data_IF_573705776705
#
_entry.id   IF_573705776705
#
_cell.length_a   1.000
_cell.length_b   1.000
_cell.length_c   1.000
_cell.angle_alpha   90.00
_cell.angle_beta   90.00
_cell.angle_gamma   90.00
#
_symmetry.space_group_name_H-M   'P 1'
#
loop_
_entity.id
_entity.type
_entity.pdbx_description
1 polymer ?
#
# COMPACT_ATOMS: atom_id res chain seq x y z
N UNK A 1 -54.06 8.87 -19.33
CA UNK A 1 -52.92 9.26 -20.13
C UNK A 1 -51.67 8.91 -19.60
N UNK A 2 -50.90 8.20 -19.77
CA UNK A 2 -49.78 7.81 -19.32
C UNK A 2 -48.54 8.55 -20.15
N UNK A 3 -47.63 9.48 -19.72
CA UNK A 3 -46.47 9.45 -20.62
C UNK A 3 -45.34 8.67 -19.64
N UNK A 4 -44.85 7.80 -20.83
CA UNK A 4 -43.41 6.83 -20.57
C UNK A 4 -42.53 7.97 -20.82
N UNK A 5 -41.18 8.08 -20.18
CA UNK A 5 -40.06 9.08 -20.60
C UNK A 5 -39.24 7.61 -20.95
N UNK A 6 -39.07 7.07 -22.10
CA UNK A 6 -37.64 6.66 -22.56
C UNK A 6 -36.36 7.17 -21.88
N UNK A 7 -35.60 6.81 -21.09
CA UNK A 7 -34.36 7.66 -21.34
C UNK A 7 -33.95 6.55 -22.79
N UNK A 8 -32.92 7.13 -23.13
CA UNK A 8 -31.56 6.22 -24.27
C UNK A 8 -30.45 6.62 -23.52
N UNK A 9 -29.94 5.66 -23.23
CA UNK A 9 -28.97 5.65 -22.65
C UNK A 9 -27.72 5.31 -23.84
N UNK A 10 -27.36 6.25 -24.42
CA UNK A 10 -26.47 6.61 -25.38
C UNK A 10 -24.69 5.63 -24.85
N UNK A 11 -24.69 4.82 -25.43
CA UNK A 11 -23.42 4.38 -24.87
C UNK A 11 -22.37 4.54 -26.40
N UNK A 12 -21.49 5.53 -25.52
CA UNK A 12 -20.51 5.73 -26.50
C UNK A 12 -19.46 4.55 -26.40
N UNK A 13 -18.78 4.06 -27.28
CA UNK A 13 -17.97 3.05 -27.55
C UNK A 13 -16.96 3.96 -28.18
N UNK A 14 -16.30 4.22 -27.37
CA UNK A 14 -14.74 4.83 -27.99
C UNK A 14 -13.88 4.02 -28.49
N UNK A 15 -13.70 4.15 -29.33
CA UNK A 15 -12.35 3.59 -30.70
C UNK A 15 -10.86 3.73 -29.93
N UNK A 16 -10.50 2.37 -29.80
CA UNK A 16 -9.03 1.83 -29.23
C UNK A 16 -7.87 3.32 -29.69
N UNK A 17 -8.04 3.68 -30.70
CA UNK A 17 -7.78 5.30 -31.07
C UNK A 17 -7.53 6.42 -30.38
N UNK A 18 -8.44 6.47 -29.48
CA UNK A 18 -8.53 7.78 -29.25
C UNK A 18 -8.47 8.45 -27.87
N UNK A 19 -7.66 7.99 -27.55
CA UNK A 19 -6.18 8.07 -26.23
C UNK A 19 -5.52 8.29 -26.14
N UNK A 20 -4.79 9.04 -27.08
CA UNK A 20 -3.36 9.47 -27.34
C UNK A 20 -3.32 11.15 -27.86
N UNK A 21 -4.16 11.91 -28.09
CA UNK A 21 -3.99 13.09 -28.14
C UNK A 21 -5.11 14.46 -27.63
N UNK A 22 -4.56 14.51 -26.28
CA UNK A 22 -5.35 16.19 -26.30
C UNK A 22 -4.61 16.49 -26.90
N UNK A 23 -5.43 17.46 -27.62
CA UNK A 23 -5.21 19.21 -28.48
C UNK A 23 -5.00 19.90 -27.58
N UNK A 24 -4.15 20.82 -26.76
CA UNK A 24 -4.51 22.29 -26.30
C UNK A 24 -3.29 22.80 -26.66
N UNK A 25 -4.10 23.81 -27.65
CA UNK A 25 -3.19 25.09 -28.42
C UNK A 25 -1.70 24.65 -29.16
N UNK A 26 -1.80 23.59 -29.90
CA UNK A 26 -0.55 23.24 -30.90
C UNK A 26 0.79 22.93 -30.68
N UNK A 27 0.92 22.73 -28.82
CA UNK A 27 2.14 22.21 -28.46
C UNK A 27 1.55 20.64 -28.01
N UNK A 28 2.01 19.68 -28.60
CA UNK A 28 1.75 18.02 -27.77
C UNK A 28 2.32 18.25 -26.45
N UNK A 29 1.63 17.90 -25.33
CA UNK A 29 1.88 18.05 -24.23
C UNK A 29 3.15 16.48 -24.09
N UNK A 30 4.44 16.25 -23.77
CA UNK A 30 4.89 15.17 -23.55
C UNK A 30 4.63 14.45 -22.55
N UNK A 31 4.55 12.99 -21.62
CA UNK A 31 3.87 12.23 -21.15
C UNK A 31 4.91 10.90 -20.61
N UNK A 32 5.60 11.63 -19.98
CA UNK A 32 6.93 10.33 -19.51
C UNK A 32 6.20 9.06 -18.73
N UNK A 33 6.85 7.89 -19.34
CA UNK A 33 6.22 6.63 -19.17
C UNK A 33 6.50 6.24 -17.51
N UNK A 34 7.65 6.91 -17.07
CA UNK A 34 8.53 6.55 -15.99
C UNK A 34 8.73 7.88 -14.91
N UNK A 35 8.04 8.43 -13.84
CA UNK A 35 8.56 9.45 -12.83
C UNK A 35 9.11 8.74 -11.64
N UNK A 36 10.22 9.57 -11.50
CA UNK A 36 10.88 9.63 -9.92
C UNK A 36 10.20 10.20 -9.49
N UNK A 37 10.14 10.17 -7.84
CA UNK A 37 9.15 11.45 -7.26
C UNK A 37 10.60 11.44 -5.89
N UNK A 38 9.96 13.14 -5.42
CA UNK A 38 10.69 13.42 -4.57
C UNK A 38 10.15 13.38 -3.21
N UNK A 39 9.80 12.71 -1.78
CA UNK A 39 8.90 13.13 -0.88
C UNK A 39 8.72 14.46 -0.13
N UNK A 40 7.43 14.60 0.36
CA UNK A 40 7.52 15.27 1.33
C UNK A 40 7.35 15.28 2.63
N UNK A 41 8.14 15.79 3.72
CA UNK A 41 8.73 15.32 5.41
C UNK A 41 7.65 16.49 6.36
N UNK A 42 7.68 15.25 7.31
CA UNK A 42 6.53 15.91 8.62
C UNK A 42 7.71 15.53 10.02
N UNK A 43 7.68 16.21 10.71
CA UNK A 43 8.50 16.42 11.66
C UNK A 43 7.61 15.86 13.22
N UNK A 44 6.63 15.31 12.75
CA UNK A 44 5.72 15.04 14.30
C UNK A 44 6.47 14.39 15.66
N UNK A 45 6.30 14.31 16.77
CA UNK A 45 6.50 14.17 17.83
C UNK A 45 6.90 12.86 18.30
N UNK A 46 6.41 12.05 17.98
CA UNK A 46 6.46 10.46 17.55
C UNK A 46 7.68 10.01 16.54
N UNK A 47 8.25 11.19 15.49
CA UNK A 47 9.09 10.03 14.98
C UNK A 47 10.51 9.82 15.17
N UNK A 48 11.19 9.37 14.22
CA UNK A 48 12.57 8.44 15.08
C UNK A 48 13.59 8.89 13.85
N UNK A 49 14.63 8.57 13.59
CA UNK A 49 15.60 8.54 12.36
C UNK A 49 15.99 7.33 11.48
N UNK A 50 14.91 6.33 11.53
CA UNK A 50 15.12 5.33 10.66
C UNK A 50 15.21 5.94 9.23
N UNK A 51 14.01 7.11 8.95
CA UNK A 51 13.89 7.34 7.50
C UNK A 51 14.65 7.69 7.18
N UNK A 52 15.72 8.34 7.60
CA UNK A 52 17.29 9.01 8.05
C UNK A 52 18.48 7.97 7.27
N UNK A 53 18.22 7.28 8.30
CA UNK A 53 19.47 6.08 8.76
C UNK A 53 19.49 4.71 7.91
N UNK A 54 17.87 4.67 7.58
CA UNK A 54 18.06 3.24 6.64
C UNK A 54 17.47 3.58 5.14
N UNK A 55 17.32 4.87 4.92
CA UNK A 55 16.63 5.06 3.58
C UNK A 55 17.40 6.36 3.12
N UNK A 56 18.08 6.71 3.90
CA UNK A 56 18.85 8.09 3.20
C UNK A 56 18.62 9.64 3.03
N UNK A 57 17.25 9.31 3.64
CA UNK A 57 16.46 10.42 3.04
C UNK A 57 16.94 11.85 4.41
N UNK A 58 16.43 12.85 2.80
CA UNK A 58 17.40 14.05 3.54
C UNK A 58 16.33 15.26 3.69
N UNK A 59 16.51 15.81 4.98
CA UNK A 59 15.35 17.28 4.84
C UNK A 59 16.18 18.06 5.98
N UNK A 60 15.79 19.07 6.39
CA UNK A 60 16.16 19.98 7.49
C UNK A 60 15.64 19.86 8.77
N UNK A 61 14.87 18.99 8.87
CA UNK A 61 14.34 18.56 10.16
C UNK A 61 14.94 17.43 10.84
N UNK A 62 15.21 17.54 12.27
CA UNK A 62 16.03 17.14 13.02
C UNK A 62 15.63 15.70 13.06
N UNK A 63 14.29 15.36 13.01
CA UNK A 63 13.47 13.90 13.45
C UNK A 63 12.56 14.20 11.76
N UNK A 64 12.48 12.75 11.42
CA UNK A 64 11.23 12.23 10.32
C UNK A 64 10.68 11.68 10.49
N UNK A 65 9.48 12.22 10.96
CA UNK A 65 7.93 11.15 11.25
C UNK A 65 7.45 10.32 9.95
N UNK A 66 7.77 11.26 9.19
CA UNK A 66 6.84 10.59 7.96
C UNK A 66 7.40 11.04 6.55
N UNK A 67 7.73 10.47 5.68
CA UNK A 67 7.98 10.94 4.41
C UNK A 67 6.72 10.44 3.25
N UNK A 68 6.08 11.27 2.64
CA UNK A 68 5.02 10.95 1.91
C UNK A 68 5.50 11.16 0.37
N UNK A 69 5.89 9.37 0.20
CA UNK A 69 6.52 9.22 -1.16
C UNK A 69 6.13 9.17 -2.43
N UNK A 70 4.42 9.35 -2.70
CA UNK A 70 3.58 9.59 -3.19
C UNK A 70 2.18 10.17 -3.33
N UNK A 71 2.18 11.71 -3.24
CA UNK A 71 1.66 12.65 -2.85
C UNK A 71 0.98 13.34 -3.58
N UNK A 72 -0.52 13.92 -3.68
CA UNK A 72 -0.95 15.03 -4.51
C UNK A 72 -1.56 15.86 -3.30
N UNK A 73 -1.91 15.41 -1.85
CA UNK A 73 -2.56 15.89 -1.02
C UNK A 73 -2.37 17.53 -0.86
N UNK A 74 -2.51 18.41 -0.49
CA UNK A 74 -2.71 20.20 -0.25
C UNK A 74 -1.63 20.10 1.27
N UNK A 75 -1.62 19.16 1.75
CA UNK A 75 -1.11 19.47 3.03
C UNK A 75 0.60 18.92 3.31
N UNK A 76 0.69 18.00 1.86
CA UNK A 76 2.36 17.60 1.59
C UNK A 76 2.57 17.19 0.22
N UNK A 77 2.97 17.39 -0.79
CA UNK A 77 2.99 17.11 -2.10
C UNK A 77 4.24 16.54 -2.31
N UNK A 78 4.50 15.66 -2.93
CA UNK A 78 6.01 14.97 -3.88
C UNK A 78 5.98 16.12 -4.68
N UNK A 79 7.48 15.95 -4.98
CA UNK A 79 7.93 17.14 -6.15
C UNK A 79 8.73 15.83 -7.44
N UNK A 80 8.41 15.90 -8.67
CA UNK A 80 9.34 15.12 -9.85
C UNK A 80 10.53 15.37 -9.88
N UNK A 81 11.21 14.46 -9.57
CA UNK A 81 12.46 14.55 -9.14
C UNK A 81 13.82 15.07 -10.39
N UNK A 82 13.39 14.54 -11.26
CA UNK A 82 13.71 14.55 -12.71
C UNK A 82 13.37 14.84 -14.07
N UNK A 83 14.44 15.18 -15.15
CA UNK A 83 13.29 15.17 -16.31
C UNK A 83 12.89 16.55 -16.75
N UNK A 84 11.81 16.81 -17.98
CA UNK A 84 11.50 18.09 -18.18
C UNK A 84 10.40 19.01 -17.17
N UNK A 85 10.05 17.76 -16.01
CA UNK A 85 8.95 18.29 -15.18
C UNK A 85 9.45 18.40 -13.76
N UNK A 86 11.12 17.93 -13.43
CA UNK A 86 11.62 18.37 -12.60
C UNK A 86 11.25 19.77 -11.34
N UNK A 87 11.21 19.41 -9.98
CA UNK A 87 10.47 21.15 -9.50
C UNK A 87 8.79 20.64 -9.60
N UNK A 88 8.84 20.05 -10.51
CA UNK A 88 6.82 20.90 -10.16
C UNK A 88 6.09 19.79 -9.54
N UNK A 89 5.40 20.12 -8.71
CA UNK A 89 4.49 19.64 -7.68
C UNK A 89 3.51 18.43 -8.64
N UNK A 90 3.96 16.82 -7.84
CA UNK A 90 3.02 16.05 -8.41
C UNK A 90 1.34 16.60 -8.57
N UNK A 91 0.71 16.67 -8.31
CA UNK A 91 -0.31 17.32 -8.39
C UNK A 91 -0.84 18.06 -9.50
N UNK A 92 0.00 19.25 -9.26
CA UNK A 92 0.31 19.93 -10.87
C UNK A 92 0.57 19.01 -12.04
N UNK A 93 1.65 18.58 -12.07
CA UNK A 93 1.77 17.46 -13.42
C UNK A 93 0.95 16.87 -13.72
N UNK A 94 0.26 16.09 -12.59
CA UNK A 94 -1.39 15.41 -12.74
C UNK A 94 -2.16 16.14 -13.57
N UNK A 95 -2.61 16.87 -13.10
CA UNK A 95 -3.13 17.99 -13.97
C UNK A 95 -2.97 18.28 -15.06
N UNK A 96 -1.58 18.73 -15.29
CA UNK A 96 -0.83 18.65 -16.67
C UNK A 96 -0.68 17.72 -17.67
N UNK A 97 -0.59 16.85 -17.61
CA UNK A 97 -0.69 15.52 -18.30
C UNK A 97 -2.19 14.77 -18.38
N UNK A 98 -2.96 15.25 -17.88
CA UNK A 98 -4.57 14.78 -17.86
C UNK A 98 -4.65 13.93 -16.94
N UNK A 99 -6.04 13.79 -16.60
CA UNK A 99 -6.21 12.13 -15.71
C UNK A 99 -6.48 11.26 -16.91
N UNK A 100 -6.27 10.65 -17.91
CA UNK A 100 -6.52 9.94 -18.92
C UNK A 100 -4.76 9.06 -18.44
N UNK A 101 -4.02 9.70 -18.12
CA UNK A 101 -3.00 9.17 -17.21
C UNK A 101 -2.36 8.31 -16.78
N UNK A 102 -3.85 8.47 -15.49
CA UNK A 102 -4.32 7.85 -14.74
C UNK A 102 -4.88 6.22 -14.76
N UNK A 103 -5.48 6.43 -16.14
CA UNK A 103 -5.90 5.39 -16.58
C UNK A 103 -7.68 5.21 -16.34
N UNK A 104 -8.84 4.92 -16.97
CA UNK A 104 -9.78 4.95 -16.91
C UNK A 104 -10.67 4.69 -15.79
N UNK A 105 -10.18 3.80 -14.59
CA UNK A 105 -10.66 3.57 -13.22
C UNK A 105 -10.37 4.72 -12.30
N UNK A 106 -9.52 6.04 -12.51
CA UNK A 106 -9.18 6.73 -12.60
C UNK A 106 -9.95 8.13 -12.94
N UNK A 107 -11.11 8.00 -14.03
CA UNK A 107 -11.40 9.09 -14.84
C UNK A 107 -12.53 9.69 -13.94
N UNK A 108 -13.68 9.30 -13.45
CA UNK A 108 -15.02 9.69 -12.51
C UNK A 108 -14.21 10.06 -10.79
N UNK A 109 -13.06 9.97 -10.66
CA UNK A 109 -12.37 10.56 -9.42
C UNK A 109 -12.23 12.53 -9.38
N UNK A 110 -12.61 13.15 -8.73
CA UNK A 110 -12.06 14.75 -8.44
C UNK A 110 -10.81 15.22 -8.55
N UNK A 111 -10.28 13.68 -7.62
CA UNK A 111 -8.41 14.02 -6.66
C UNK A 111 -8.05 12.80 -7.05
N UNK A 112 -6.60 12.94 -7.33
CA UNK A 112 -5.60 12.14 -7.05
C UNK A 112 -5.73 10.96 -6.25
N UNK A 113 -5.88 9.44 -6.12
CA UNK A 113 -7.09 8.75 -5.60
C UNK A 113 -6.24 8.04 -3.90
N UNK A 114 -4.89 8.04 -4.36
CA UNK A 114 -3.89 7.42 -2.93
C UNK A 114 -2.97 8.26 -2.75
N UNK A 115 -2.62 7.97 -1.38
CA UNK A 115 -1.42 8.73 -0.24
C UNK A 115 -0.76 7.37 -0.10
N UNK A 116 0.80 7.69 -0.74
CA UNK A 116 1.90 6.56 0.42
C UNK A 116 2.47 7.16 0.88
N UNK A 117 2.97 6.85 2.15
CA UNK A 117 4.07 6.97 2.97
C UNK A 117 5.01 6.72 3.44
N UNK A 118 6.39 6.05 3.76
CA UNK A 118 6.99 5.94 4.92
C UNK A 118 6.55 6.54 5.90
N UNK A 119 6.43 5.95 7.35
CA UNK A 119 6.32 6.29 9.06
C UNK A 119 7.28 5.69 9.60
N UNK A 120 8.05 6.49 10.50
CA UNK A 120 9.36 6.14 11.62
C UNK A 120 8.40 6.36 12.62
N UNK A 121 7.76 5.27 13.38
CA UNK A 121 7.13 5.37 15.01
C UNK A 121 7.96 4.67 15.49
N UNK A 122 8.92 5.99 16.13
CA UNK A 122 10.00 5.70 17.37
C UNK A 122 9.36 5.79 18.76
N UNK A 123 8.09 6.33 18.93
CA UNK A 123 7.28 6.16 20.06
C UNK A 123 5.70 6.18 19.47
N UNK A 124 5.06 5.35 20.14
CA UNK A 124 3.33 4.90 19.57
C UNK A 124 2.92 6.38 18.67
N UNK A 125 2.17 5.79 17.78
CA UNK A 125 1.15 6.98 17.35
C UNK A 125 -0.11 7.17 18.16
N UNK A 126 -0.99 8.42 18.41
CA UNK A 126 -2.22 8.35 18.87
C UNK A 126 -3.01 7.27 18.69
N UNK A 127 -4.17 6.46 19.21
CA UNK A 127 -5.39 5.37 18.99
C UNK A 127 -6.38 7.13 18.28
N UNK A 128 -6.30 6.39 17.37
CA UNK A 128 -6.71 7.20 16.04
C UNK A 128 -8.31 6.39 15.47
N UNK A 129 -8.64 6.86 14.94
CA UNK A 129 -9.92 6.39 13.80
C UNK A 129 -9.97 7.21 12.58
N UNK A 130 -10.15 6.99 10.88
CA UNK A 130 -10.74 7.62 10.46
C UNK A 130 -12.15 6.96 9.43
N UNK A 131 -12.95 7.94 9.05
CA UNK A 131 -14.40 7.72 8.50
C UNK A 131 -14.10 7.59 7.33
N UNK A 132 -15.41 6.89 6.62
CA UNK A 132 -15.67 6.63 5.06
C UNK A 132 -15.48 7.34 4.22
N UNK A 133 -15.92 7.85 3.36
CA UNK A 133 -16.47 8.50 2.36
C UNK A 133 -17.42 8.83 1.95
N UNK A 134 -18.67 8.44 2.75
CA UNK A 134 -19.89 9.60 2.64
C UNK A 134 -19.68 10.60 4.04
N UNK A 135 -19.09 10.12 5.48
CA UNK A 135 -18.58 10.52 6.22
C UNK A 135 -17.81 12.01 5.82
N UNK A 136 -16.66 11.10 5.23
CA UNK A 136 -15.65 12.31 5.04
C UNK A 136 -15.96 13.45 3.98
N UNK A 137 -16.63 12.92 3.19
CA UNK A 137 -17.23 14.29 1.75
C UNK A 137 -17.79 15.01 2.58
N UNK A 138 -19.14 15.02 3.30
CA UNK A 138 -20.20 15.38 4.21
C UNK A 138 -19.27 16.80 5.15
N UNK A 139 -18.50 16.10 6.28
CA UNK A 139 -18.23 16.27 7.40
C UNK A 139 -16.61 17.17 7.20
N UNK A 140 -15.84 16.55 5.82
CA UNK A 140 -14.39 17.27 6.04
C UNK A 140 -14.08 18.02 4.52
N UNK A 141 -15.05 17.69 3.21
CA UNK A 141 -14.52 17.62 2.43
C UNK A 141 -12.82 17.09 1.72
N UNK A 142 -13.18 15.75 2.36
CA UNK A 142 -12.25 15.00 2.29
C UNK A 142 -12.75 14.03 1.69
N UNK A 143 -11.83 12.51 0.96
CA UNK A 143 -12.57 11.17 0.91
C UNK A 143 -12.31 10.62 2.08
N UNK A 144 -13.05 9.43 2.65
CA UNK A 144 -12.66 8.48 3.22
C UNK A 144 -11.20 8.45 3.51
N UNK A 145 -10.52 7.57 4.45
CA UNK A 145 -9.16 6.71 4.43
C UNK A 145 -9.57 5.12 5.05
N UNK A 146 -9.47 4.32 3.85
CA UNK A 146 -8.84 3.10 4.46
C UNK A 146 -7.40 2.92 3.71
N UNK A 147 -6.78 2.06 4.50
CA UNK A 147 -5.07 2.40 4.80
C UNK A 147 -4.60 0.96 5.04
N UNK A 148 -3.13 0.59 4.02
CA UNK A 148 -2.88 -0.81 4.60
C UNK A 148 -1.75 -0.25 5.22
N UNK A 149 -1.09 -1.25 5.88
CA UNK A 149 0.33 -0.61 6.29
C UNK A 149 1.03 -2.19 6.36
N UNK A 150 2.60 -2.38 5.31
CA UNK A 150 3.27 -2.72 5.11
C UNK A 150 4.58 -2.70 5.73
N UNK A 151 5.19 -3.40 7.27
CA UNK A 151 5.75 -3.51 7.97
C UNK A 151 7.21 -3.71 7.69
N UNK A 152 8.41 -2.78 7.48
CA UNK A 152 9.55 -2.53 6.74
C UNK A 152 10.40 -3.15 7.36
N UNK A 153 9.96 -2.26 8.66
CA UNK A 153 11.49 -2.87 10.16
C UNK A 153 10.23 -2.58 11.83
N UNK A 154 10.86 -3.33 12.45
CA UNK A 154 10.45 -3.49 13.50
C UNK A 154 11.50 -3.67 15.04
N UNK A 155 11.12 -3.51 16.37
CA UNK A 155 12.08 -3.72 17.27
C UNK A 155 11.18 -4.98 17.62
N UNK A 156 11.82 -5.95 18.07
CA UNK A 156 11.52 -6.95 19.33
C UNK A 156 10.57 -6.72 20.08
N UNK A 157 9.50 -7.21 19.86
CA UNK A 157 8.14 -7.46 20.63
C UNK A 157 7.24 -5.71 20.45
N UNK A 158 7.17 -4.93 19.15
CA UNK A 158 6.47 -4.01 19.01
C UNK A 158 5.45 -4.26 18.30
N UNK A 159 4.24 -3.53 18.28
CA UNK A 159 3.39 -4.41 18.52
C UNK A 159 1.88 -3.20 17.78
N UNK A 160 0.75 -3.67 16.76
CA UNK A 160 0.07 -2.58 16.47
C UNK A 160 -0.87 -2.66 17.16
N UNK A 161 -2.11 -1.56 17.41
CA UNK A 161 -3.62 -1.74 18.35
C UNK A 161 -4.00 -1.80 16.51
N UNK A 162 -5.81 -2.88 16.38
CA UNK A 162 -6.35 -2.92 15.75
C UNK A 162 -7.82 -3.61 15.66
N UNK A 163 -8.35 -2.77 15.65
CA UNK A 163 -10.11 -2.83 16.22
C UNK A 163 -10.70 -3.08 17.68
N UNK A 164 -11.72 -3.42 18.11
CA UNK A 164 -11.97 -3.78 19.58
C UNK A 164 -11.84 -5.70 19.30
N UNK A 165 -11.41 -5.83 20.33
CA UNK A 165 -11.39 -7.18 20.90
C UNK A 165 -12.50 -7.84 21.14
N UNK A 166 -13.43 -6.96 21.52
CA UNK A 166 -14.88 -7.24 21.81
C UNK A 166 -16.25 -6.09 21.93
N UNK A 167 -17.55 -6.42 21.40
CA UNK A 167 -18.06 -5.59 21.07
C UNK A 167 -18.21 -4.80 22.21
N UNK A 168 -17.98 -3.12 21.93
CA UNK A 168 -17.88 -1.96 23.23
C UNK A 168 -19.01 -0.96 22.50
N UNK A 169 -20.25 -0.41 23.01
CA UNK A 169 -20.68 0.49 22.81
C UNK A 169 -19.57 1.94 22.80
N UNK A 170 -20.33 3.31 22.23
CA UNK A 170 -20.14 4.28 22.08
C UNK A 170 -20.11 5.04 23.34
N UNK A 171 -20.53 4.75 24.54
CA UNK A 171 -20.76 5.49 26.35
C UNK A 171 -19.71 4.67 26.58
N UNK A 172 -19.68 3.66 26.75
CA UNK A 172 -18.41 2.78 27.15
C UNK A 172 -17.00 3.15 26.36
N UNK A 173 -16.89 3.29 25.45
CA UNK A 173 -16.16 3.81 24.25
C UNK A 173 -15.43 5.64 25.19
N UNK A 174 -16.63 6.05 25.17
CA UNK A 174 -16.20 7.50 25.55
C UNK A 174 -15.62 7.56 26.96
N UNK A 175 -16.28 6.49 27.91
CA UNK A 175 -15.78 6.34 29.04
C UNK A 175 -14.18 6.16 29.59
N UNK A 176 -14.25 5.09 28.79
CA UNK A 176 -12.55 4.44 28.53
C UNK A 176 -11.83 5.91 28.21
N UNK A 177 -11.89 6.24 26.75
CA UNK A 177 -11.23 7.35 26.68
C UNK A 177 -10.63 8.47 27.52
N UNK A 178 -11.95 9.01 28.51
CA UNK A 178 -12.05 10.12 29.72
C UNK A 178 -10.84 8.72 30.58
N UNK A 179 -10.95 7.81 30.63
CA UNK A 179 -10.18 7.33 31.85
C UNK A 179 -8.96 6.53 31.60
N UNK A 180 -8.66 7.04 30.15
CA UNK A 180 -7.30 6.48 29.77
C UNK A 180 -7.26 5.06 29.69
N UNK A 181 -8.22 4.67 29.50
CA UNK A 181 -7.99 3.12 29.53
C UNK A 181 -8.81 2.38 28.13
N UNK A 182 -8.70 3.15 27.02
CA UNK A 182 -8.83 2.48 25.59
C UNK A 182 -8.42 1.90 25.20
N UNK A 183 -7.17 1.46 25.66
CA UNK A 183 -6.09 0.59 25.23
C UNK A 183 -6.83 -1.17 25.97
N UNK A 184 -7.73 -1.09 27.01
CA UNK A 184 -7.95 -2.33 27.06
C UNK A 184 -9.03 -3.58 26.25
N UNK A 185 -9.49 -2.35 25.72
CA UNK A 185 -10.77 -3.14 24.80
C UNK A 185 -10.23 -3.29 23.12
N UNK A 186 -9.02 -2.91 22.68
CA UNK A 186 -8.42 -3.34 21.90
C UNK A 186 -7.36 -4.27 21.43
N UNK A 187 -7.55 -4.81 20.13
CA UNK A 187 -6.61 -5.97 20.04
C UNK A 187 -4.98 -4.92 19.87
N UNK A 188 -4.12 -6.04 20.38
CA UNK A 188 -2.76 -5.82 20.31
C UNK A 188 -2.36 -6.67 19.58
N UNK A 189 -1.35 -6.31 18.88
CA UNK A 189 -0.92 -7.45 17.58
C UNK A 189 0.40 -7.25 17.39
N UNK A 190 1.00 -8.19 17.81
CA UNK A 190 2.62 -8.56 17.44
C UNK A 190 3.04 -8.12 16.39
N UNK A 191 4.03 -7.65 15.67
CA UNK A 191 4.40 -7.41 14.50
C UNK A 191 6.05 -8.02 14.19
N UNK A 192 5.91 -8.13 12.92
CA UNK A 192 7.82 -8.74 12.49
C UNK A 192 7.81 -7.94 10.76
N UNK A 193 9.08 -7.60 10.35
CA UNK A 193 9.06 -7.79 9.24
C UNK A 193 8.26 -8.03 7.84
N UNK A 194 7.62 -7.56 6.86
CA UNK A 194 7.01 -8.62 6.46
C UNK A 194 5.13 -8.23 6.15
N UNK A 195 5.26 -8.18 7.56
CA UNK A 195 3.71 -8.42 7.68
C UNK A 195 2.94 -7.10 7.75
N UNK A 196 1.70 -7.68 6.71
CA UNK A 196 0.46 -6.51 6.55
C UNK A 196 -1.26 -6.49 7.19
N UNK A 197 -1.33 -5.27 7.19
CA UNK A 197 -2.46 -4.79 8.15
C UNK A 197 -2.91 -4.15 7.43
N UNK A 198 -4.55 -4.48 6.84
CA UNK A 198 -5.62 -3.77 6.09
C UNK A 198 -6.49 -3.01 7.19
N UNK A 199 -6.60 -1.31 7.44
CA UNK A 199 -7.27 -1.24 8.39
C UNK A 199 -8.40 -0.16 7.42
N UNK A 200 -9.65 -0.71 7.82
CA UNK A 200 -10.94 -0.16 7.03
C UNK A 200 -11.47 0.68 7.96
N UNK A 201 -11.60 1.91 7.14
CA UNK A 201 -12.37 2.96 8.01
C UNK A 201 -13.95 2.82 8.80
N UNK A 202 -13.52 2.97 9.79
CA UNK A 202 -14.08 3.18 11.48
C UNK A 202 -13.23 2.29 12.30
N UNK A 203 -12.67 1.68 11.64
CA UNK A 203 -11.53 0.71 12.67
C UNK A 203 -10.49 1.33 13.62
N UNK A 204 -10.21 1.58 15.14
CA UNK A 204 -9.96 1.98 16.02
C UNK A 204 -8.22 1.57 15.98
N UNK A 205 -7.57 2.22 15.73
CA UNK A 205 -6.02 1.56 15.27
C UNK A 205 -5.21 2.70 16.08
N UNK A 206 -3.88 2.22 15.96
CA UNK A 206 -3.05 3.00 16.18
C UNK A 206 -1.24 1.82 15.72
N UNK A 207 -0.58 2.24 15.42
CA UNK A 207 1.12 2.07 15.23
C UNK A 207 1.93 2.30 16.59
N UNK A 208 2.36 1.64 17.26
CA UNK A 208 3.09 1.40 18.29
C UNK A 208 4.35 1.70 18.01
N UNK A 209 5.57 2.05 18.99
CA UNK A 209 6.42 2.16 19.27
C UNK A 209 7.62 1.46 18.43
N UNK A 210 8.57 1.63 18.02
CA UNK A 210 9.71 1.06 17.11
C UNK A 210 9.49 0.13 15.74
N UNK A 211 8.50 1.10 15.50
CA UNK A 211 8.25 0.39 13.77
C UNK A 211 8.16 1.65 12.91
N UNK A 212 8.65 0.90 11.62
CA UNK A 212 9.20 1.53 10.47
C UNK A 212 7.60 0.75 9.13
N UNK A 213 7.15 1.31 8.64
CA UNK A 213 6.55 1.30 7.93
C UNK A 213 5.39 1.78 6.48
N UNK A 214 5.68 1.37 5.51
CA UNK A 214 5.16 1.68 4.17
C UNK A 214 3.87 1.86 4.41
N UNK A 215 2.99 2.62 4.63
CA UNK A 215 1.36 2.77 4.74
C UNK A 215 0.72 3.53 3.19
N UNK A 216 0.14 2.43 2.74
CA UNK A 216 -1.04 2.91 1.35
C UNK A 216 -1.99 3.47 1.83
N UNK A 217 -2.50 4.41 1.00
CA UNK A 217 -3.97 4.90 1.91
C UNK A 217 -4.94 5.63 1.15
N UNK A 218 -6.38 5.88 0.72
CA UNK A 218 -6.63 6.49 0.18
C UNK A 218 -6.22 8.09 0.32
N UNK A 219 -6.30 8.68 -0.63
CA UNK A 219 -6.05 10.19 -0.51
C UNK A 219 -6.48 11.33 0.01
N UNK A 220 -5.91 11.29 1.93
CA UNK A 220 -7.01 11.57 2.70
C UNK A 220 -5.93 12.05 4.02
N UNK A 221 -5.98 13.27 5.06
CA UNK A 221 -5.57 13.51 6.00
C UNK A 221 -6.67 13.42 6.98
N UNK A 222 -7.34 13.25 7.19
CA UNK A 222 -8.92 12.94 7.74
C UNK A 222 -8.36 12.20 9.11
N UNK A 223 -8.42 12.73 10.27
CA UNK A 223 -8.04 11.96 11.36
C UNK A 223 -8.71 12.13 12.54
N UNK A 224 -9.51 11.15 13.09
CA UNK A 224 -9.67 11.53 14.40
C UNK A 224 -8.92 10.86 15.47
N UNK A 225 -8.38 11.71 16.27
CA UNK A 225 -7.39 11.23 17.29
C UNK A 225 -8.60 10.96 18.30
N UNK A 226 -8.65 9.43 19.37
CA UNK A 226 -9.40 9.39 20.62
C UNK A 226 -8.66 9.52 21.91
N UNK A 227 -7.10 9.19 21.63
CA UNK A 227 -6.12 9.29 22.74
C UNK A 227 -4.74 9.79 22.55
N UNK A 228 -4.02 10.28 23.19
CA UNK A 228 -2.94 10.82 22.67
C UNK A 228 -1.54 10.51 24.09
N UNK A 229 -2.01 9.21 25.00
CA UNK A 229 -0.90 9.56 26.19
C UNK A 229 -1.03 10.53 26.88
N UNK A 230 -1.48 11.59 27.00
CA UNK A 230 -1.30 12.92 27.83
C UNK A 230 -0.05 13.75 27.01
N UNK A 231 0.12 13.33 25.73
CA UNK A 231 1.81 13.89 25.20
C UNK A 231 1.22 15.38 25.36
N UNK A 232 2.68 15.68 25.35
CA UNK A 232 2.45 17.40 24.87
C UNK A 232 3.80 17.82 24.43
N UNK A 233 3.26 19.04 23.59
CA UNK A 233 4.22 19.45 22.67
C UNK A 233 5.59 20.05 23.71
N UNK A 234 6.48 20.71 22.98
CA UNK A 234 7.98 21.24 24.21
C UNK A 234 7.40 22.90 24.37
N UNK A 235 5.91 23.27 24.25
CA UNK A 235 5.64 24.67 24.81
C UNK A 235 4.38 24.21 25.92
N UNK A 236 4.06 22.94 25.89
CA UNK A 236 3.16 22.06 27.16
C UNK A 236 1.71 21.64 26.35
N UNK A 237 1.72 21.94 25.06
CA UNK A 237 0.41 21.68 24.50
C UNK A 237 -0.02 20.68 24.06
N UNK A 238 -1.76 19.85 24.52
CA UNK A 238 -1.42 18.74 24.29
C UNK A 238 -1.91 18.95 22.57
N UNK A 239 -2.45 17.46 22.11
CA UNK A 239 -3.06 17.78 20.93
C UNK A 239 -4.60 17.61 21.12
N UNK A 240 -5.36 18.11 20.08
CA UNK A 240 -6.51 17.95 20.14
C UNK A 240 -7.32 16.71 19.82
N UNK A 241 -8.15 16.05 21.08
CA UNK A 241 -9.11 15.13 20.85
C UNK A 241 -10.09 15.24 20.02
N UNK A 242 -10.68 14.09 18.91
CA UNK A 242 -11.75 14.50 18.29
C UNK A 242 -13.32 13.13 18.57
N UNK A 243 -12.98 13.48 19.77
CA UNK A 243 -14.07 12.57 20.63
C UNK A 243 -15.53 11.91 19.52
N UNK A 244 -15.93 13.10 19.45
CA UNK A 244 -17.58 13.10 19.26
C UNK A 244 -17.55 12.28 17.70
N UNK A 245 -16.44 13.35 16.34
CA UNK A 245 -16.59 12.61 15.71
C UNK A 245 -15.97 11.08 15.72
N UNK A 246 -15.31 10.63 16.25
CA UNK A 246 -14.54 9.19 16.27
C UNK A 246 -15.89 8.58 16.43
N UNK A 247 -16.83 9.06 17.87
CA UNK A 247 -17.74 8.14 17.87
C UNK A 247 -18.92 7.65 16.98
N UNK A 248 -18.97 9.21 16.23
CA UNK A 248 -20.10 9.15 14.91
C UNK A 248 -19.67 7.68 14.20
N UNK A 249 -18.24 7.81 13.36
CA UNK A 249 -17.37 6.76 12.53
C UNK A 249 -17.62 5.24 12.80
N UNK A 250 -17.03 4.97 14.42
CA UNK A 250 -16.47 4.15 14.82
C UNK A 250 -17.46 2.80 14.69
N UNK A 251 -16.82 1.59 14.26
CA UNK A 251 -17.21 0.45 14.04
C UNK A 251 -17.43 0.08 15.70
N UNK A 252 -18.59 -0.42 16.20
CA UNK A 252 -18.24 -0.82 17.67
C UNK A 252 -18.58 -2.70 18.13
N UNK A 253 -18.40 -3.39 16.82
CA UNK A 253 -18.03 -4.61 16.83
C UNK A 253 -16.63 -5.16 17.18
N UNK A 254 -16.85 -6.22 17.40
CA UNK A 254 -15.18 -6.54 17.69
C UNK A 254 -14.80 -7.14 16.29
N UNK A 255 -13.28 -6.49 16.24
CA UNK A 255 -12.51 -6.63 14.89
C UNK A 255 -11.96 -8.37 14.92
N UNK A 256 -12.57 -8.78 13.60
CA UNK A 256 -12.23 -9.74 12.79
C UNK A 256 -11.49 -9.98 11.90
N UNK A 257 -9.97 -10.33 12.44
CA UNK A 257 -9.60 -10.94 11.42
C UNK A 257 -9.51 -12.16 10.70
N UNK A 258 -10.15 -11.91 9.32
CA UNK A 258 -10.72 -12.93 8.53
C UNK A 258 -9.75 -13.51 8.22
N UNK A 259 -9.43 -15.12 8.67
CA UNK A 259 -8.30 -16.08 8.13
C UNK A 259 -8.68 -16.04 6.60
N UNK A 260 -8.63 -16.16 5.36
CA UNK A 260 -8.86 -17.10 4.05
C UNK A 260 -8.92 -18.29 3.72
N UNK A 261 -10.28 -18.38 4.00
CA UNK A 261 -10.41 -19.72 3.34
C UNK A 261 -11.62 -19.85 2.72
N UNK A 262 -12.54 -18.79 2.29
CA UNK A 262 -13.44 -18.79 1.25
C UNK A 262 -13.93 -17.52 0.86
N UNK A 263 -13.61 -17.44 -1.13
CA UNK A 263 -13.36 -16.15 -1.80
C UNK A 263 -14.62 -16.29 -2.81
N UNK A 264 -15.75 -17.17 -2.62
CA UNK A 264 -16.84 -17.32 -3.51
C UNK A 264 -17.74 -16.54 -3.25
N UNK A 265 -17.84 -15.69 -1.92
CA UNK A 265 -18.97 -14.53 -1.70
C UNK A 265 -18.12 -13.00 -2.10
N UNK A 266 -18.94 -11.83 -2.78
CA UNK A 266 -18.79 -11.30 -3.13
C UNK A 266 -18.55 -10.04 -2.20
N UNK A 267 -17.49 -10.22 -0.91
CA UNK A 267 -16.77 -9.63 -0.11
C UNK A 267 -15.86 -8.60 -0.87
N UNK A 268 -16.08 -7.07 -0.59
CA UNK A 268 -15.48 -6.29 -1.02
C UNK A 268 -14.19 -5.66 -0.82
N UNK A 269 -13.94 -6.84 0.18
CA UNK A 269 -12.45 -6.65 0.43
C UNK A 269 -11.41 -8.00 0.77
N UNK A 270 -10.26 -8.39 0.41
CA UNK A 270 -9.53 -8.94 0.74
C UNK A 270 -8.18 -9.26 1.61
N UNK A 271 -8.56 -10.14 2.57
CA UNK A 271 -7.52 -9.91 4.11
C UNK A 271 -6.73 -10.86 3.89
N UNK A 272 -4.77 -10.62 3.88
CA UNK A 272 -4.39 -11.62 4.60
C UNK A 272 -3.68 -11.86 5.52
N UNK A 273 -3.83 -12.91 6.20
CA UNK A 273 -3.24 -13.20 7.35
C UNK A 273 -2.06 -13.30 7.86
N UNK A 274 -1.97 -12.65 9.04
CA UNK A 274 -0.68 -12.37 9.45
C UNK A 274 0.38 -13.14 10.12
N UNK A 275 -0.27 -14.58 10.16
CA UNK A 275 0.55 -16.07 10.28
C UNK A 275 0.93 -16.97 9.82
N UNK A 276 0.70 -16.28 8.34
CA UNK A 276 1.46 -17.33 7.37
C UNK A 276 2.87 -16.56 7.35
N UNK A 277 3.76 -18.06 7.59
CA UNK A 277 4.99 -17.54 7.68
C UNK A 277 5.36 -17.41 5.95
N UNK A 278 6.18 -16.45 5.52
CA UNK A 278 6.70 -15.80 4.61
C UNK A 278 7.22 -16.98 3.78
N UNK A 279 6.79 -17.31 2.70
CA UNK A 279 7.19 -18.61 2.27
C UNK A 279 8.62 -18.54 1.64
N UNK A 280 9.38 -17.23 1.13
CA UNK A 280 10.85 -17.38 1.41
C UNK A 280 11.07 -17.71 2.53
N UNK A 281 10.86 -17.84 3.56
CA UNK A 281 11.67 -18.36 4.78
C UNK A 281 11.98 -20.06 4.70
N UNK A 282 10.93 -20.58 4.65
CA UNK A 282 10.31 -21.67 4.33
C UNK A 282 11.10 -22.68 2.80
N UNK A 283 10.93 -21.42 1.69
CA UNK A 283 11.75 -21.88 0.95
C UNK A 283 13.80 -21.70 1.06
N UNK A 284 13.90 -20.63 1.99
CA UNK A 284 15.53 -20.45 2.49
C UNK A 284 15.81 -21.40 3.08
N UNK A 285 15.39 -22.23 4.41
CA UNK A 285 15.29 -23.38 4.60
C UNK A 285 15.36 -24.39 4.37
N UNK A 286 14.75 -24.43 2.90
CA UNK A 286 15.27 -26.02 2.54
C UNK A 286 15.81 -25.80 1.43
N UNK A 287 16.80 -24.95 1.29
CA UNK A 287 18.00 -24.57 0.10
C UNK A 287 19.39 -24.65 0.83
N UNK A 288 18.89 -24.34 2.65
CA UNK A 288 20.05 -24.18 3.32
C UNK A 288 20.15 -25.65 3.74
N UNK A 289 19.96 -26.64 3.85
CA UNK A 289 20.00 -28.47 4.67
C UNK A 289 20.03 -29.30 3.61
N UNK A 290 20.28 -29.10 1.87
CA UNK A 290 20.03 -29.89 0.94
C UNK A 290 21.42 -29.08 0.32
N UNK A 291 22.29 -30.04 0.54
CA UNK A 291 23.54 -30.35 -0.01
C UNK A 291 23.31 -30.97 -1.59
N UNK A 292 23.34 -30.62 -2.13
CA UNK A 292 22.56 -31.29 -3.68
C UNK A 292 23.69 -31.68 -4.18
N UNK A 293 23.67 -33.09 -4.13
CA UNK A 293 24.46 -34.15 -4.87
C UNK A 293 24.10 -33.56 -6.58
N UNK A 294 24.78 -33.82 -7.13
CA UNK A 294 24.85 -33.24 -8.54
C UNK A 294 23.82 -34.71 -9.55
N UNK A 295 23.30 -35.65 -9.48
CA UNK A 295 22.17 -36.56 -9.32
C UNK A 295 20.53 -36.72 -8.87
N UNK A 296 20.55 -35.71 -8.15
CA UNK A 296 19.01 -35.69 -7.69
C UNK A 296 18.02 -35.28 -8.18
N UNK A 297 17.07 -35.56 -8.74
CA UNK A 297 16.34 -34.57 -9.80
C UNK A 297 15.39 -34.03 -8.57
N UNK A 298 15.13 -32.17 -8.73
CA UNK A 298 14.10 -31.91 -7.90
C UNK A 298 12.59 -32.77 -7.58
N UNK A 299 11.84 -33.33 -8.49
CA UNK A 299 11.12 -33.86 -8.14
C UNK A 299 10.94 -35.08 -6.97
N UNK A 300 12.08 -35.55 -6.93
CA UNK A 300 12.13 -36.44 -5.13
C UNK A 300 12.13 -35.87 -4.15
N UNK A 301 12.72 -34.54 -4.31
CA UNK A 301 13.15 -33.92 -2.55
C UNK A 301 11.27 -33.23 -2.68
N UNK A 302 10.87 -32.82 -3.64
CA UNK A 302 9.09 -32.22 -3.42
C UNK A 302 8.09 -33.91 -2.89
N UNK A 303 8.84 -34.69 -3.47
CA UNK A 303 7.85 -35.67 -2.46
C UNK A 303 8.16 -35.79 -0.75
N UNK A 304 9.47 -35.70 -0.41
CA UNK A 304 9.74 -36.13 1.02
C UNK A 304 9.14 -34.98 1.85
N UNK A 305 8.42 -33.69 1.37
CA UNK A 305 7.66 -32.63 1.82
C UNK A 305 6.23 -33.53 2.82
N UNK A 306 5.98 -33.83 4.25
CA UNK A 306 4.92 -34.29 4.71
C UNK A 306 3.45 -34.57 4.02
N UNK A 307 2.81 -35.68 4.13
CA UNK A 307 1.79 -35.99 3.54
C UNK A 307 0.11 -35.58 4.14
N UNK A 308 0.33 -34.40 4.95
CA UNK A 308 -0.95 -33.51 5.47
C UNK A 308 -1.05 -31.92 4.35
N UNK A 309 -0.13 -31.85 3.39
CA UNK A 309 -0.07 -30.14 2.58
C UNK A 309 -0.87 -30.96 1.49
N UNK A 310 -1.81 -30.12 0.53
CA UNK A 310 -1.89 -30.58 -0.73
C UNK A 310 -1.02 -30.20 -1.34
N UNK A 311 -0.10 -31.25 -1.95
CA UNK A 311 0.76 -31.26 -3.61
C UNK A 311 0.66 -29.85 -3.85
N UNK A 312 1.29 -28.92 -4.48
CA UNK A 312 0.90 -28.26 -5.71
C UNK A 312 1.95 -28.91 -6.79
N UNK A 313 1.28 -28.66 -7.77
CA UNK A 313 1.53 -29.34 -9.42
C UNK A 313 2.87 -28.63 -9.54
N UNK A 314 4.25 -28.95 -10.31
CA UNK A 314 5.17 -28.46 -10.56
C UNK A 314 5.17 -28.54 -12.03
N UNK A 315 4.56 -27.78 -12.94
CA UNK A 315 4.55 -28.06 -14.14
C UNK A 315 6.45 -27.25 -15.17
N UNK A 316 7.47 -27.42 -15.52
CA UNK A 316 8.08 -27.53 -15.84
C UNK A 316 7.99 -27.46 -17.65
N UNK A 317 8.27 -26.10 -17.99
CA UNK A 317 7.75 -25.45 -19.86
C UNK A 317 9.00 -26.03 -20.74
N UNK A 318 8.99 -26.65 -21.98
CA UNK A 318 9.99 -27.44 -22.43
C UNK A 318 11.18 -26.85 -22.38
N UNK A 319 11.33 -25.10 -22.26
CA UNK A 319 12.50 -24.79 -22.64
C UNK A 319 13.32 -24.19 -21.24
N UNK A 320 13.10 -25.38 -20.49
CA UNK A 320 13.88 -25.20 -19.01
C UNK A 320 14.40 -24.12 -18.30
N UNK A 321 13.35 -22.74 -18.21
CA UNK A 321 13.85 -21.92 -17.92
C UNK A 321 12.78 -21.15 -16.70
N UNK A 322 12.15 -21.71 -16.51
CA UNK A 322 11.17 -21.92 -15.28
C UNK A 322 10.42 -22.90 -14.68
N UNK A 323 10.72 -22.72 -12.99
CA UNK A 323 10.24 -23.54 -11.93
C UNK A 323 8.66 -22.62 -11.58
N UNK A 324 7.55 -23.37 -12.00
CA UNK A 324 6.47 -22.72 -11.06
C UNK A 324 6.08 -23.14 -10.47
N UNK A 325 5.48 -23.13 -9.25
CA UNK A 325 5.42 -23.46 -8.19
C UNK A 325 3.82 -22.50 -7.52
N UNK A 326 2.54 -23.63 -8.25
CA UNK A 326 1.13 -22.99 -7.83
C UNK A 326 0.67 -23.71 -6.39
N UNK A 327 0.52 -22.67 -5.47
CA UNK A 327 -0.44 -22.90 -4.44
C UNK A 327 -1.68 -22.71 -4.78
N UNK A 328 -2.50 -23.89 -4.43
CA UNK A 328 -4.33 -23.59 -5.27
C UNK A 328 -4.77 -23.28 -3.81
N UNK A 329 -5.26 -22.00 -3.97
CA UNK A 329 -6.25 -21.13 -3.15
C UNK A 329 -6.02 -19.82 -3.10
N UNK A 330 -6.84 -18.75 -3.92
CA UNK A 330 -6.58 -17.43 -4.31
C UNK A 330 -5.40 -16.14 -4.23
N UNK A 331 -4.27 -16.73 -2.94
CA UNK A 331 -3.36 -15.90 -3.23
C UNK A 331 -2.58 -16.24 -3.96
N UNK A 332 -2.24 -15.52 -5.41
CA UNK A 332 -1.78 -15.96 -6.69
C UNK A 332 -0.49 -15.99 -6.08
N UNK A 333 0.70 -16.56 -5.73
CA UNK A 333 1.89 -16.79 -5.64
C UNK A 333 2.58 -17.09 -7.09
N UNK A 334 3.16 -16.29 -7.51
CA UNK A 334 3.72 -17.24 -8.83
C UNK A 334 5.25 -16.95 -8.01
N UNK A 335 6.30 -18.31 -8.60
CA UNK A 335 7.41 -17.73 -8.80
C UNK A 335 7.87 -18.12 -9.89
N UNK A 336 8.32 -17.28 -10.45
CA UNK A 336 8.53 -16.95 -12.32
C UNK A 336 10.65 -16.81 -12.07
N UNK A 337 10.89 -18.05 -12.45
CA UNK A 337 12.74 -17.83 -11.66
C UNK A 337 13.63 -16.54 -11.33
N UNK A 338 13.45 -15.38 -11.94
CA UNK A 338 13.49 -14.09 -11.23
C UNK A 338 13.29 -13.08 -10.32
N UNK A 339 11.53 -13.91 -9.62
CA UNK A 339 11.16 -12.56 -8.72
C UNK A 339 9.75 -13.67 -8.05
N UNK A 340 9.62 -13.47 -7.17
CA UNK A 340 8.45 -13.66 -6.42
C UNK A 340 7.63 -12.49 -5.96
N UNK A 341 5.97 -12.84 -6.41
CA UNK A 341 5.12 -11.88 -6.25
C UNK A 341 4.04 -12.78 -5.08
N UNK A 342 3.78 -11.42 -4.58
CA UNK A 342 2.67 -11.65 -3.33
C UNK A 342 1.20 -10.75 -3.32
N UNK A 343 0.08 -11.21 -3.12
CA UNK A 343 -0.97 -9.98 -3.07
C UNK A 343 -0.68 -9.77 -1.87
N UNK A 344 -0.98 -8.72 -1.56
CA UNK A 344 -0.65 -8.06 -0.01
C UNK A 344 -2.25 -7.43 0.35
N UNK A 345 -3.10 -6.75 -0.47
CA UNK A 345 -3.99 -6.27 -0.48
C UNK A 345 -5.13 -6.04 -1.64
N UNK A 346 -6.11 -6.52 -1.62
CA UNK A 346 -7.00 -5.71 -2.53
C UNK A 346 -8.50 -5.11 -1.80
N UNK A 347 -8.67 -3.94 -2.62
CA UNK A 347 -10.32 -3.58 -2.08
C UNK A 347 -10.99 -2.69 -2.86
N UNK A 348 -11.68 -1.84 -2.64
CA UNK A 348 -12.58 -1.26 -3.81
C UNK A 348 -11.27 0.16 -4.04
N UNK A 349 -10.61 0.81 -3.15
CA UNK A 349 -9.74 1.49 -3.31
C UNK A 349 -8.60 1.70 -4.18
N UNK A 350 -7.92 0.55 -3.78
CA UNK A 350 -6.05 -0.16 -4.58
C UNK A 350 -6.09 -1.81 -3.95
N UNK A 351 -5.11 -1.61 -4.96
CA UNK A 351 -4.50 -3.44 -5.01
C UNK A 351 -3.19 -2.95 -4.86
N UNK A 352 -2.51 -4.01 -3.43
CA UNK A 352 -1.20 -3.81 -3.62
C UNK A 352 -0.50 -4.75 -3.25
N UNK A 353 0.69 -4.74 -4.03
CA UNK A 353 1.45 -6.63 -4.35
C UNK A 353 3.01 -6.18 -4.18
N UNK A 354 3.42 -6.91 -3.08
CA UNK A 354 4.83 -7.04 -2.89
C UNK A 354 5.25 -7.80 -3.80
N UNK A 355 6.76 -7.53 -4.54
CA UNK A 355 7.80 -7.94 -5.15
C UNK A 355 8.75 -8.09 -4.40
N UNK A 356 9.46 -9.77 -4.80
CA UNK A 356 10.93 -9.67 -4.13
C UNK A 356 11.94 -10.09 -5.54
N UNK A 357 12.17 -9.19 -5.83
CA UNK A 357 12.96 -9.21 -7.45
C UNK A 357 14.56 -9.74 -6.97
N UNK A 358 15.12 -11.36 -7.76
CA UNK A 358 16.83 -11.78 -7.37
C UNK A 358 17.00 -11.18 -8.82
N UNK A 359 16.73 -10.81 -9.56
CA UNK A 359 17.42 -10.31 -10.99
C UNK A 359 16.36 -9.73 -12.03
N UNK A 360 15.53 -10.00 -12.37
CA UNK A 360 14.36 -9.34 -13.26
C UNK A 360 13.05 -9.69 -12.82
N UNK A 361 12.03 -8.65 -13.13
CA UNK A 361 10.39 -8.59 -13.00
C UNK A 361 10.13 -8.22 -14.22
N UNK A 362 9.31 -8.28 -14.87
CA UNK A 362 8.18 -7.96 -15.69
C UNK A 362 7.19 -7.57 -15.36
N UNK A 363 6.13 -6.39 -15.12
CA UNK A 363 4.72 -6.15 -14.50
C UNK A 363 4.05 -5.33 -15.65
N UNK A 364 3.02 -5.82 -16.08
CA UNK A 364 2.08 -5.21 -17.21
C UNK A 364 1.46 -4.26 -16.50
N UNK A 365 1.64 -2.92 -17.68
CA UNK A 365 0.56 -1.78 -16.94
C UNK A 365 -0.08 -1.35 -18.17
N UNK A 366 -1.85 -1.54 -17.93
CA UNK A 366 -2.75 -1.25 -18.86
C UNK A 366 -3.60 0.02 -18.50
N UNK A 367 -4.43 0.20 -19.84
CA UNK A 367 -5.23 1.52 -19.91
C UNK A 367 -5.99 1.65 -18.57
N UNK A 368 -6.29 1.17 -17.44
CA UNK A 368 -7.53 0.86 -16.34
C UNK A 368 -6.57 1.43 -15.44
N UNK A 369 -5.36 1.76 -15.04
CA UNK A 369 -4.61 1.99 -13.91
C UNK A 369 -3.24 2.23 -14.31
N UNK A 370 -2.97 3.44 -13.03
CA UNK A 370 -1.75 3.76 -13.15
C UNK A 370 -1.20 2.80 -12.35
N UNK A 371 0.29 2.74 -12.10
CA UNK A 371 1.32 1.93 -11.31
C UNK A 371 1.88 2.82 -10.14
N UNK A 372 2.13 2.58 -8.85
CA UNK A 372 3.23 3.06 -8.07
C UNK A 372 4.15 2.09 -7.74
N UNK A 373 5.33 2.38 -7.92
CA UNK A 373 6.53 1.53 -7.27
C UNK A 373 7.14 2.00 -5.81
N UNK A 374 7.02 1.69 -4.90
CA UNK A 374 8.03 1.79 -3.48
C UNK A 374 9.01 1.08 -3.23
N UNK A 375 10.14 1.07 -3.37
CA UNK A 375 11.25 0.51 -3.59
C UNK A 375 11.22 0.04 -1.60
N UNK A 376 11.45 -0.47 -1.33
CA UNK A 376 11.76 -1.43 0.49
C UNK A 376 12.77 -1.66 0.60
N UNK A 377 13.70 -2.48 -0.05
CA UNK A 377 15.02 -2.85 0.03
C UNK A 377 15.96 -3.02 -1.25
N UNK A 378 17.25 -2.85 -1.35
CA UNK A 378 17.93 -3.62 -2.07
C UNK A 378 17.94 -1.99 -3.37
N UNK A 379 18.37 -2.33 -4.61
CA UNK A 379 18.86 -1.62 -5.23
C UNK A 379 17.93 -2.76 -6.73
N UNK A 380 17.99 -1.52 -7.64
CA UNK A 380 17.29 -2.04 -8.92
C UNK A 380 17.31 -1.08 -10.29
N UNK A 381 17.18 -1.57 -11.38
CA UNK A 381 16.77 -0.31 -12.57
C UNK A 381 15.56 -0.62 -12.94
N UNK A 382 15.01 0.31 -13.12
CA UNK A 382 13.47 0.54 -13.78
C UNK A 382 13.34 1.17 -14.88
N UNK A 383 12.83 0.39 -15.83
CA UNK A 383 12.81 0.63 -17.08
C UNK A 383 10.89 0.80 -17.41
N UNK A 384 10.56 1.54 -18.75
CA UNK A 384 9.39 1.74 -19.03
C UNK A 384 9.60 2.53 -20.74
N UNK A 385 9.92 1.40 -21.70
CA UNK A 385 9.75 2.02 -22.94
C UNK A 385 11.55 2.24 -23.23
N UNK A 386 11.49 3.54 -23.33
CA UNK A 386 13.21 3.99 -23.39
C UNK A 386 13.63 4.95 -22.28
N UNK A 387 12.60 4.88 -21.71
CA UNK A 387 12.88 5.64 -20.00
C UNK A 387 13.56 4.60 -18.77
N UNK A 388 14.33 4.87 -18.29
CA UNK A 388 14.90 3.71 -17.26
C UNK A 388 15.44 5.00 -16.04
N UNK A 389 15.34 4.46 -15.08
CA UNK A 389 16.38 5.06 -14.06
C UNK A 389 16.36 3.99 -12.93
N UNK A 390 18.00 4.88 -12.48
CA UNK A 390 18.30 3.54 -11.09
C UNK A 390 16.82 3.93 -9.80
N UNK A 391 17.02 3.11 -9.08
CA UNK A 391 16.03 2.72 -7.84
C UNK A 391 16.72 2.12 -6.81
N UNK A 392 16.60 2.71 -5.22
CA UNK A 392 17.27 1.85 -4.06
C UNK A 392 16.21 2.45 -3.73
N UNK A 393 16.20 1.64 -1.92
CA UNK A 393 15.79 1.16 -0.93
C UNK A 393 14.90 2.77 -0.59
N UNK A 394 13.86 2.82 -0.41
CA UNK A 394 13.13 4.52 0.05
C UNK A 394 12.59 5.04 -0.63
N UNK A 395 13.24 5.00 -1.96
CA UNK A 395 12.74 5.64 -3.51
C UNK A 395 11.07 5.07 -3.81
N UNK A 396 10.86 6.33 -4.23
CA UNK A 396 9.14 6.02 -5.08
C UNK A 396 9.34 6.10 -6.55
N UNK A 397 8.28 5.52 -7.36
CA UNK A 397 8.24 5.93 -8.81
C UNK A 397 6.81 6.06 -9.25
N UNK A 398 6.49 7.11 -10.08
CA UNK A 398 5.12 6.57 -10.63
C UNK A 398 5.11 6.22 -11.98
N UNK A 399 4.51 5.08 -12.35
CA UNK A 399 4.21 4.77 -13.99
C UNK A 399 2.81 4.91 -14.32
N UNK A 400 2.66 6.06 -15.63
CA UNK A 400 1.59 5.86 -16.33
C UNK A 400 0.53 5.09 -16.89
N UNK A 401 -0.46 5.04 -16.85
CA UNK A 401 -1.60 4.30 -17.32
C UNK A 401 -1.31 4.11 -19.19
N UNK A 402 -0.96 2.88 -19.65
CA UNK A 402 -1.11 2.85 -21.06
C UNK A 402 -0.55 1.30 -20.88
N UNK A 403 -0.82 0.41 -22.57
CA UNK A 403 -0.53 -0.82 -23.05
C UNK A 403 1.47 -1.01 -22.74
N UNK A 404 2.01 -0.84 -21.54
CA UNK A 404 3.65 -1.21 -21.32
C UNK A 404 3.46 -2.35 -20.51
N UNK A 405 5.09 -2.25 -20.35
CA UNK A 405 5.64 -2.93 -19.45
C UNK A 405 6.44 -2.60 -18.93
N UNK A 406 6.34 -2.63 -17.32
CA UNK A 406 7.66 -1.81 -15.97
C UNK A 406 8.81 -3.14 -16.44
N UNK A 407 9.63 -2.79 -16.54
CA UNK A 407 10.90 -4.07 -15.78
C UNK A 407 11.96 -3.38 -15.14
N UNK A 408 11.89 -4.53 -13.62
CA UNK A 408 12.78 -3.74 -12.74
C UNK A 408 13.98 -5.23 -12.79
N UNK A 409 14.87 -4.97 -13.24
CA UNK A 409 16.28 -5.46 -13.40
C UNK A 409 17.03 -5.37 -12.17
N UNK A 410 17.28 -6.12 -10.71
CA UNK A 410 18.49 -5.94 -10.30
C UNK A 410 17.83 -6.76 -8.87
N UNK A 411 18.40 -6.60 -7.84
CA UNK A 411 17.87 -6.82 -6.21
C UNK A 411 17.49 -6.17 -5.58
N UNK A 412 15.70 -6.38 -5.44
CA UNK A 412 15.40 -5.22 -4.60
C UNK A 412 13.77 -6.07 -3.87
N UNK A 413 13.86 -5.90 -3.13
CA UNK A 413 11.54 -6.10 -2.66
C UNK A 413 11.49 -4.02 -3.08
N UNK A 414 10.41 -4.83 -3.52
CA UNK A 414 8.94 -3.11 -3.70
C UNK A 414 7.66 -3.33 -3.45
N UNK A 415 7.07 -2.78 -3.07
CA UNK A 415 5.56 -2.32 -3.31
C UNK A 415 5.19 -1.75 -4.45
N UNK A 416 4.34 -2.62 -4.99
CA UNK A 416 3.50 -1.97 -6.46
C UNK A 416 2.35 -2.29 -6.16
N UNK A 417 1.97 -0.72 -6.23
CA UNK A 417 0.04 -0.25 -6.01
C UNK A 417 -0.62 0.48 -7.51
N UNK A 418 -1.37 0.06 -7.40
CA UNK A 418 -2.60 0.63 -8.71
C UNK A 418 -4.09 0.49 -7.98
N UNK A 419 -5.01 1.14 -9.06
CA UNK A 419 -6.52 1.14 -8.66
C UNK A 419 -7.31 0.36 -9.39
#
# INVERSE_FOLDING_TARGET
>A
MYYKHILYIKTIILSETDFHNVENDGNQIYIPDLIKLEPAFKDNLWGGTKLRTVFGKKCDYDIIAESWELSAHPAGQSVIADGVYAGMFFGEFIEKIGKSSLGWKCASLESFPILIKFIDAMKPLSIQIHPDDDYALENENEYGKNEMWYVVDCEPGAFLYCGLNRKVDKDELRTRIENNTITEVLNKIEVKPGDCVFVKAGTIHAIGAGILICEIQQNSNSTYRMYDYDRRDRFGNARELHIDKALDVVDTEPYVFESYEDTTSDSEYTFIDMNIPSVGEAYITASRDVSLDNNTSFLETAQSVSSSDKVAEVNSDAAGTGIGIYVDNDMAVSIEGDFFRKLLVRCKYFQCEKYDVYRQARIAVDTSSFLSIIVISGTAKISVGADSKGAKAGESFFVTAGNKTVVIDGACECVVTRI
#
